data_IF_349421063937
#
_entry.id   IF_349421063937
#
_cell.length_a   1.000
_cell.length_b   1.000
_cell.length_c   1.000
_cell.angle_alpha   90.00
_cell.angle_beta   90.00
_cell.angle_gamma   90.00
#
_symmetry.space_group_name_H-M   'P 1'
#
loop_
_entity.id
_entity.type
_entity.pdbx_description
1 polymer ?
#
# COMPACT_ATOMS: atom_id res chain seq x y z
N UNK A 1 -15.24 -10.98 11.38
CA UNK A 1 -14.88 -10.04 10.70
C UNK A 1 -13.57 -9.41 10.30
N UNK A 2 -12.39 -10.06 9.38
CA UNK A 2 -11.27 -9.17 9.42
C UNK A 2 -11.03 -7.83 9.72
N UNK A 3 -10.54 -7.10 9.78
CA UNK A 3 -10.18 -5.63 10.13
C UNK A 3 -8.69 -5.16 9.23
N UNK A 4 -9.35 -4.13 9.21
CA UNK A 4 -7.99 -3.52 8.60
C UNK A 4 -7.06 -2.71 9.73
N UNK A 5 -6.05 -3.59 9.97
CA UNK A 5 -4.72 -3.00 11.16
C UNK A 5 -3.73 -2.70 10.37
N UNK A 6 -3.61 -1.61 11.21
CA UNK A 6 -2.34 -1.43 11.00
C UNK A 6 -0.88 -1.81 10.90
N UNK A 7 -0.39 -2.04 10.25
CA UNK A 7 1.23 -2.50 9.74
C UNK A 7 2.15 -2.43 9.03
N UNK A 8 3.22 -2.68 9.51
CA UNK A 8 4.41 -2.34 8.65
C UNK A 8 4.55 -2.13 7.51
N UNK A 9 5.27 -0.99 6.97
CA UNK A 9 5.32 -0.46 6.13
C UNK A 9 5.74 -1.87 5.31
N UNK A 10 6.98 -2.27 5.48
CA UNK A 10 7.23 -3.41 4.62
C UNK A 10 6.63 -4.34 4.24
N UNK A 11 5.86 -4.17 4.91
CA UNK A 11 4.17 -5.26 4.54
C UNK A 11 3.21 -4.48 3.16
N UNK A 12 2.94 -3.22 3.42
CA UNK A 12 1.95 -2.55 2.28
C UNK A 12 3.68 -2.47 1.19
N UNK A 13 4.67 -2.12 1.15
CA UNK A 13 5.43 -2.54 0.03
C UNK A 13 5.50 -3.68 -0.65
N UNK A 14 5.38 -4.73 -0.28
CA UNK A 14 5.35 -6.01 -0.73
C UNK A 14 4.06 -5.97 -1.21
N UNK A 15 2.51 -5.65 -0.75
CA UNK A 15 1.62 -5.67 -1.54
C UNK A 15 1.31 -4.87 -2.60
N UNK A 16 2.49 -3.12 -2.74
CA UNK A 16 2.49 -3.00 -3.59
C UNK A 16 3.12 -3.32 -4.90
N UNK A 17 4.16 -3.88 -4.93
CA UNK A 17 4.72 -4.89 -5.36
C UNK A 17 4.02 -6.14 -6.12
N UNK A 18 3.21 -6.42 -5.21
CA UNK A 18 2.15 -7.68 -5.58
C UNK A 18 1.12 -7.15 -6.63
N UNK A 19 0.54 -6.45 -6.63
CA UNK A 19 -0.38 -5.45 -7.45
C UNK A 19 -0.07 -4.71 -8.47
N UNK A 20 1.83 -4.83 -9.13
CA UNK A 20 2.14 -4.16 -10.12
C UNK A 20 2.74 -2.77 -9.36
N UNK A 21 2.60 -2.50 -8.82
CA UNK A 21 3.62 -0.84 -8.74
C UNK A 21 4.85 -1.17 -8.33
N UNK A 22 5.83 -0.47 -8.34
CA UNK A 22 7.09 -0.58 -8.82
C UNK A 22 7.63 1.07 -7.59
N UNK A 23 8.58 0.92 -7.17
CA UNK A 23 9.93 2.17 -6.12
C UNK A 23 9.67 2.84 -7.02
N UNK A 24 9.62 4.26 -7.11
CA UNK A 24 10.47 5.31 -8.06
C UNK A 24 11.50 5.89 -7.05
N UNK A 25 11.09 6.21 -5.93
CA UNK A 25 12.15 7.34 -5.25
C UNK A 25 11.27 7.29 -3.90
N UNK A 26 12.27 7.83 -3.03
CA UNK A 26 12.22 8.52 -1.63
C UNK A 26 12.12 9.78 -1.07
N UNK A 27 11.52 10.22 -0.80
CA UNK A 27 11.43 11.58 -0.69
C UNK A 27 11.93 11.99 1.14
N UNK A 28 12.65 12.36 1.90
CA UNK A 28 12.31 12.25 3.12
C UNK A 28 12.14 10.57 3.70
N UNK A 29 11.00 10.88 4.70
CA UNK A 29 10.65 9.56 5.26
C UNK A 29 9.68 9.20 4.14
N UNK A 30 9.54 9.46 3.12
CA UNK A 30 7.99 9.03 2.36
C UNK A 30 8.35 8.37 1.28
N UNK A 31 7.60 6.96 0.77
CA UNK A 31 8.24 6.52 -0.46
C UNK A 31 7.21 6.33 -1.11
N UNK A 32 7.89 6.68 -2.44
CA UNK A 32 6.76 6.91 -3.72
C UNK A 32 6.74 5.80 -4.82
N UNK A 33 5.92 4.91 -5.08
CA UNK A 33 5.43 3.61 -5.74
C UNK A 33 4.62 4.42 -6.70
N UNK A 34 4.75 3.86 -7.90
CA UNK A 34 4.28 4.07 -9.20
C UNK A 34 3.36 2.88 -10.26
N UNK A 35 3.02 2.63 -10.56
CA UNK A 35 2.39 2.27 -11.73
C UNK A 35 1.41 3.16 -12.94
N UNK A 36 2.14 2.31 -14.23
CA UNK A 36 1.44 2.95 -15.48
C UNK A 36 0.27 3.56 -15.68
N UNK A 37 -0.91 3.03 -15.15
CA UNK A 37 -2.32 2.98 -15.03
C UNK A 37 -2.51 3.94 -14.30
N UNK A 38 -1.98 3.99 -13.32
CA UNK A 38 -2.03 5.03 -12.21
C UNK A 38 -2.40 6.43 -12.54
N UNK A 39 -3.45 7.08 -12.13
CA UNK A 39 -3.60 8.60 -11.97
C UNK A 39 -2.65 9.40 -11.39
N UNK A 40 -2.20 8.73 -10.11
CA UNK A 40 -1.07 9.29 -9.22
C UNK A 40 -0.51 8.66 -8.82
N UNK A 41 0.61 8.22 -7.99
CA UNK A 41 1.61 8.00 -7.19
C UNK A 41 0.54 7.24 -5.85
N UNK A 42 1.25 6.04 -5.80
CA UNK A 42 1.26 5.69 -4.07
C UNK A 42 2.25 6.19 -3.64
N UNK A 43 2.02 7.23 -2.03
CA UNK A 43 2.85 7.97 -0.98
C UNK A 43 2.52 7.24 0.17
N UNK A 44 3.20 6.38 0.92
CA UNK A 44 3.06 6.09 2.18
C UNK A 44 4.98 6.54 3.26
N UNK A 45 4.81 6.95 4.65
CA UNK A 45 5.58 7.43 5.03
C UNK A 45 6.32 5.45 5.56
N UNK A 46 7.37 5.63 5.71
CA UNK A 46 8.22 4.56 6.54
C UNK A 46 8.17 4.48 7.80
N UNK A 47 7.16 3.96 8.17
CA UNK A 47 6.63 4.02 9.71
C UNK A 47 6.22 2.41 10.02
N UNK A 48 6.82 2.19 11.40
CA UNK A 48 6.82 0.95 12.06
C UNK A 48 5.17 0.38 11.75
N UNK A 49 4.36 1.67 11.82
CA UNK A 49 2.77 0.79 12.09
C UNK A 49 2.28 2.24 10.92
N UNK A 50 1.75 1.57 10.08
CA UNK A 50 0.81 2.58 8.83
C UNK A 50 -0.24 3.05 9.44
N UNK A 51 -1.27 4.16 9.38
CA UNK A 51 -2.46 3.95 9.93
C UNK A 51 -3.84 3.09 8.78
N UNK A 52 -4.66 3.23 9.25
CA UNK A 52 -5.90 3.11 8.34
C UNK A 52 -6.09 4.09 7.42
N UNK A 53 -6.36 5.24 7.35
CA UNK A 53 -6.29 6.25 6.88
C UNK A 53 -5.29 5.76 5.84
N UNK A 54 -4.00 6.13 5.55
CA UNK A 54 -3.33 5.63 4.58
C UNK A 54 -3.33 4.66 3.76
N UNK A 55 -3.19 3.17 4.12
CA UNK A 55 -3.75 2.39 3.45
C UNK A 55 -5.30 2.16 2.61
N UNK A 56 -6.06 2.56 3.82
CA UNK A 56 -7.30 3.13 2.44
C UNK A 56 -7.57 4.41 1.89
N UNK A 57 -6.58 5.82 1.73
CA UNK A 57 -6.39 6.52 0.77
C UNK A 57 -5.50 5.57 -0.13
N UNK A 58 -4.70 4.83 -0.22
CA UNK A 58 -3.98 4.68 -1.14
C UNK A 58 -4.79 3.12 -1.80
N UNK A 59 -5.30 2.34 -1.11
CA UNK A 59 -6.24 1.44 -1.80
C UNK A 59 -7.33 2.14 -2.98
N UNK A 60 -7.85 3.26 -2.52
CA UNK A 60 -8.83 4.30 -3.37
C UNK A 60 -8.19 4.15 -4.39
N UNK A 61 -6.97 5.01 -4.59
CA UNK A 61 -6.04 5.33 -5.52
C UNK A 61 -6.19 4.04 -6.59
N UNK A 62 -5.64 2.82 -6.10
CA UNK A 62 -5.18 1.38 -6.76
C UNK A 62 -6.96 1.12 -7.42
N UNK A 63 -8.03 1.57 -6.78
CA UNK A 63 -9.31 0.89 -7.41
C UNK A 63 -9.02 -0.28 -6.46
N UNK A 64 -8.80 -0.55 -5.34
CA UNK A 64 -8.89 -1.87 -5.03
C UNK A 64 -9.30 -2.00 -3.36
N UNK A 65 -10.78 -3.04 -3.29
CA UNK A 65 -11.73 -3.22 -2.60
C UNK A 65 -10.88 -3.52 -0.98
N UNK A 66 -10.96 -3.31 -0.08
CA UNK A 66 -10.61 -3.09 1.10
C UNK A 66 -10.56 -5.17 1.32
N UNK A 67 -11.82 -5.79 0.70
CA UNK A 67 -11.69 -6.98 0.55
C UNK A 67 -10.42 -7.84 -0.06
N UNK A 68 -10.54 -7.31 -1.30
CA UNK A 68 -9.53 -7.72 -1.93
C UNK A 68 -8.17 -7.72 -1.66
N UNK A 69 -7.59 -6.10 -0.83
CA UNK A 69 -6.49 -6.41 -0.26
C UNK A 69 -6.38 -7.02 0.92
N UNK A 70 -7.34 -7.74 1.86
CA UNK A 70 -7.19 -8.44 2.93
C UNK A 70 -6.86 -9.85 2.25
N UNK A 71 -7.46 -10.43 0.99
CA UNK A 71 -7.54 -11.45 0.36
C UNK A 71 -5.69 -11.74 -0.11
N UNK A 72 -5.22 -10.81 -0.45
CA UNK A 72 -4.08 -10.58 -1.16
C UNK A 72 -2.84 -10.73 -0.21
N UNK A 73 -2.94 -9.68 1.32
CA UNK A 73 -2.60 -9.74 2.40
C UNK A 73 -2.16 -11.26 2.95
N UNK A 74 -2.77 -12.63 2.54
CA UNK A 74 -2.81 -13.93 3.48
C UNK A 74 -1.97 -14.32 2.14
N UNK A 75 -1.97 -13.64 0.97
CA UNK A 75 -0.61 -14.69 0.51
C UNK A 75 0.49 -14.23 0.12
N UNK A 76 0.84 -12.84 0.73
CA UNK A 76 2.05 -12.48 1.47
C UNK A 76 2.39 -12.78 2.57
N UNK A 77 3.92 -12.97 2.54
CA UNK A 77 4.29 -13.89 3.94
C UNK A 77 5.55 -12.84 3.80
#
# INVERSE_FOLDING_TARGET
MPHLTPLHYGKFWKFLEYVGCRFERQRGSHLIYTRSDLARPIVFPAKKQLSRTVILSNLKTLNISKEKYLEIMQKIK
#
